data_IF_679220218422
#
_entry.id   IF_679220218422
#
_cell.length_a   1.000
_cell.length_b   1.000
_cell.length_c   1.000
_cell.angle_alpha   90.00
_cell.angle_beta   90.00
_cell.angle_gamma   90.00
#
_symmetry.space_group_name_H-M   'P 1'
#
loop_
_entity.id
_entity.type
_entity.pdbx_description
1 polymer ?
#
# COMPACT_ATOMS: atom_id res chain seq x y z
N UNK A 1 23.50 6.41 -2.97
CA UNK A 1 21.65 6.42 -2.46
C UNK A 1 21.72 4.87 -2.58
N UNK A 2 20.82 3.96 -1.80
CA UNK A 2 20.29 2.69 -2.06
C UNK A 2 19.20 2.82 -2.65
N UNK A 3 19.24 2.20 -4.24
CA UNK A 3 18.47 1.50 -5.16
C UNK A 3 17.42 1.14 -3.86
N UNK A 4 16.18 1.49 -4.47
CA UNK A 4 14.77 0.63 -4.11
C UNK A 4 14.59 -0.26 -4.79
N UNK A 5 14.20 -1.37 -4.10
CA UNK A 5 14.42 -2.47 -5.33
C UNK A 5 13.02 -2.78 -5.91
N UNK A 6 12.80 -3.17 -7.04
CA UNK A 6 11.60 -3.44 -7.84
C UNK A 6 10.81 -4.85 -7.57
N UNK A 7 9.84 -5.04 -6.91
CA UNK A 7 9.10 -6.19 -6.20
C UNK A 7 7.89 -6.14 -5.96
N UNK A 8 7.13 -6.09 -7.19
CA UNK A 8 5.78 -6.57 -7.12
C UNK A 8 5.03 -6.74 -5.57
N UNK A 9 5.47 -7.66 -4.59
CA UNK A 9 5.23 -8.64 -3.41
C UNK A 9 5.12 -7.71 -2.25
N UNK A 10 6.31 -7.00 -2.52
CA UNK A 10 6.52 -5.48 -1.54
C UNK A 10 5.44 -4.69 -1.89
N UNK A 11 4.40 -4.58 -2.05
CA UNK A 11 3.31 -3.89 -2.67
C UNK A 11 1.88 -4.46 -1.65
N UNK A 12 2.55 -3.57 -0.44
CA UNK A 12 1.41 -3.69 1.07
C UNK A 12 -0.51 -4.04 0.45
N UNK A 13 -1.24 -4.93 1.13
CA UNK A 13 -1.93 -4.61 1.21
C UNK A 13 -2.89 -3.91 0.88
N UNK A 14 -2.69 -2.77 1.77
CA UNK A 14 -3.58 -1.24 1.57
C UNK A 14 -2.64 -0.42 0.13
N UNK A 15 -1.81 -0.35 -0.45
CA UNK A 15 -1.26 0.09 -1.42
C UNK A 15 0.18 0.76 -1.51
N UNK A 16 0.85 0.37 0.18
CA UNK A 16 1.68 1.13 0.11
C UNK A 16 3.01 0.37 -0.59
N UNK A 17 4.12 1.06 -0.45
CA UNK A 17 5.19 0.01 -0.90
C UNK A 17 6.48 -0.38 -0.14
N UNK A 18 6.22 -1.66 0.45
CA UNK A 18 7.55 -1.76 1.60
C UNK A 18 8.37 -1.92 1.44
N UNK A 19 9.91 -1.92 0.18
CA UNK A 19 10.94 -1.72 -0.28
C UNK A 19 11.26 -0.64 0.02
N UNK A 20 10.55 0.64 0.13
CA UNK A 20 10.69 1.95 0.21
C UNK A 20 9.86 2.57 1.16
N UNK A 21 9.88 1.23 2.38
CA UNK A 21 9.14 1.95 4.05
C UNK A 21 10.79 2.21 4.82
N UNK A 22 10.91 2.88 5.36
CA UNK A 22 11.96 3.78 6.12
C UNK A 22 11.55 2.50 7.44
N UNK A 23 10.60 2.11 7.97
CA UNK A 23 11.12 0.88 8.88
C UNK A 23 10.96 -0.77 8.27
N UNK A 24 10.90 -0.89 7.55
CA UNK A 24 11.25 -2.04 6.66
C UNK A 24 12.44 -1.97 6.07
N UNK A 25 13.07 -0.73 5.09
CA UNK A 25 14.40 -0.82 5.00
C UNK A 25 15.26 -1.26 5.97
N UNK A 26 14.85 -0.41 7.85
CA UNK A 26 16.04 -0.34 8.65
C UNK A 26 15.91 -1.92 9.59
N UNK A 27 15.21 -2.87 8.66
CA UNK A 27 14.68 -4.22 9.70
C UNK A 27 13.74 -4.01 11.13
N UNK A 28 13.31 -2.78 11.40
CA UNK A 28 12.20 -3.13 11.81
C UNK A 28 11.07 -3.14 11.68
N UNK A 29 10.59 -3.78 10.70
CA UNK A 29 9.19 -4.07 10.27
C UNK A 29 9.28 -5.23 9.30
N UNK A 30 8.79 -6.25 9.56
CA UNK A 30 9.54 -7.74 8.31
C UNK A 30 8.44 -7.11 7.21
N UNK A 31 7.69 -6.29 7.04
CA UNK A 31 6.72 -5.95 5.45
C UNK A 31 5.32 -6.64 5.79
N UNK A 32 4.56 -5.82 4.97
CA UNK A 32 2.92 -6.22 5.18
C UNK A 32 2.84 -7.47 5.01
N UNK A 33 3.33 -8.40 4.40
CA UNK A 33 2.68 -9.70 3.92
C UNK A 33 3.14 -10.33 5.37
N UNK A 34 4.01 -10.43 6.15
CA UNK A 34 4.66 -11.14 7.13
C UNK A 34 4.61 -10.58 8.14
N UNK A 35 3.85 -9.60 8.35
CA UNK A 35 4.38 -8.84 9.72
C UNK A 35 2.77 -9.74 10.67
N UNK A 36 2.67 -10.73 11.17
CA UNK A 36 2.26 -11.32 12.08
C UNK A 36 1.51 -10.28 13.30
N UNK A 37 2.44 -9.51 13.80
CA UNK A 37 1.80 -9.02 15.27
C UNK A 37 1.07 -7.56 14.64
N UNK A 38 0.39 -7.34 13.17
CA UNK A 38 -0.31 -6.64 13.21
C UNK A 38 -1.50 -7.13 12.63
N UNK A 39 -2.35 -7.91 13.55
CA UNK A 39 -3.25 -8.75 13.92
C UNK A 39 -4.53 -7.69 13.70
N UNK A 40 -4.06 -6.76 14.06
CA UNK A 40 -5.32 -5.71 14.52
C UNK A 40 -5.84 -4.80 13.05
N UNK A 41 -4.78 -5.21 12.17
CA UNK A 41 -5.16 -4.35 11.05
C UNK A 41 -6.22 -5.25 9.60
N UNK A 42 -7.70 -4.64 10.11
CA UNK A 42 -8.66 -4.97 9.49
C UNK A 42 -8.68 -5.36 7.64
N UNK A 43 -7.62 -5.00 7.22
CA UNK A 43 -7.07 -4.42 5.97
C UNK A 43 -6.28 -6.36 5.65
N UNK A 44 -5.45 -6.20 6.51
CA UNK A 44 -4.49 -7.78 6.38
C UNK A 44 -5.62 -8.58 6.22
N UNK A 45 -5.69 -8.89 7.46
CA UNK A 45 -7.26 -9.90 7.61
C UNK A 45 -7.77 -10.16 6.81
N UNK A 46 -9.01 -9.52 5.85
CA UNK A 46 -9.53 -9.20 5.41
C UNK A 46 -9.00 -9.91 3.85
N UNK A 47 -7.57 -9.32 3.30
CA UNK A 47 -7.22 -9.71 2.13
C UNK A 47 -6.71 -10.96 2.22
N UNK A 48 -5.86 -11.53 3.27
CA UNK A 48 -5.61 -12.81 3.85
C UNK A 48 -7.08 -13.81 3.01
N UNK A 49 -8.01 -14.03 3.70
CA UNK A 49 -9.37 -14.38 4.10
C UNK A 49 -9.89 -14.20 2.53
N UNK A 50 -9.81 -13.23 1.84
CA UNK A 50 -10.12 -13.37 0.42
C UNK A 50 -9.27 -13.58 -0.75
N UNK A 51 -8.07 -14.30 0.02
CA UNK A 51 -6.73 -14.57 -1.54
C UNK A 51 -6.70 -13.06 -2.19
N UNK A 52 -6.55 -11.93 -1.66
CA UNK A 52 -6.46 -11.18 -2.47
C UNK A 52 -4.89 -10.88 -1.70
N UNK A 53 -4.24 -10.07 -2.88
CA UNK A 53 -2.62 -9.54 -2.89
C UNK A 53 -2.43 -8.02 -1.99
N UNK A 54 -4.07 -7.24 -2.75
CA UNK A 54 -3.73 -5.62 -2.20
C UNK A 54 -5.58 -5.20 -2.52
N UNK A 55 -6.01 -4.53 -1.68
CA UNK A 55 -7.36 -4.07 -1.58
C UNK A 55 -7.81 -3.84 -3.14
N UNK A 56 -6.92 -3.34 -4.11
CA UNK A 56 -7.23 -3.18 -5.68
C UNK A 56 -7.82 -4.57 -6.36
N UNK A 57 -7.88 -5.75 -5.67
CA UNK A 57 -8.24 -6.92 -5.78
C UNK A 57 -9.60 -7.16 -5.81
N UNK A 58 -10.12 -6.44 -4.41
CA UNK A 58 -11.66 -6.02 -3.78
C UNK A 58 -12.42 -6.05 -4.93
N UNK A 59 -13.19 -7.10 -5.28
CA UNK A 59 -14.24 -7.01 -6.01
C UNK A 59 -15.91 -6.22 -5.57
N UNK A 60 -15.79 -6.07 -4.41
CA UNK A 60 -17.07 -5.96 -3.47
C UNK A 60 -17.08 -4.32 -3.69
N UNK A 61 -16.15 -3.45 -3.66
CA UNK A 61 -16.22 -1.88 -3.60
C UNK A 61 -15.32 -1.78 -4.92
N UNK A 62 -15.87 -0.70 -5.49
CA UNK A 62 -15.60 -0.18 -6.70
C UNK A 62 -14.70 1.33 -5.82
N UNK A 63 -14.97 1.83 -5.26
CA UNK A 63 -14.32 2.84 -4.15
C UNK A 63 -13.74 2.67 -2.87
N UNK A 64 -12.69 2.34 -2.35
CA UNK A 64 -11.97 1.68 -1.51
C UNK A 64 -12.41 2.82 -0.09
N UNK A 65 -13.28 3.89 -0.58
CA UNK A 65 -13.60 4.67 0.31
C UNK A 65 -14.92 4.39 0.94
N UNK A 66 -15.51 3.17 0.63
CA UNK A 66 -16.88 2.58 0.85
C UNK A 66 -16.61 1.49 1.12
N UNK A 67 -15.48 0.72 1.73
CA UNK A 67 -15.16 -0.40 2.45
C UNK A 67 -14.64 0.51 4.37
N UNK A 68 -15.60 0.22 4.96
CA UNK A 68 -15.35 0.61 6.13
C UNK A 68 -13.97 -0.37 6.93
N UNK A 69 -13.21 -1.31 6.43
CA UNK A 69 -12.13 -2.25 6.84
C UNK A 69 -11.22 -0.80 6.43
N UNK A 70 -10.94 -0.78 4.98
CA UNK A 70 -9.93 0.32 4.17
C UNK A 70 -10.16 1.78 4.90
N UNK A 71 -11.46 2.32 4.94
CA UNK A 71 -11.93 3.81 4.95
C UNK A 71 -12.12 3.63 6.85
N UNK A 72 -11.53 3.70 7.85
CA UNK A 72 -11.85 3.84 9.08
C UNK A 72 -10.68 4.83 10.12
N UNK A 73 -11.58 5.15 11.15
CA UNK A 73 -10.72 6.28 12.32
C UNK A 73 -9.00 5.86 12.03
N UNK A 74 -8.54 4.47 12.81
CA UNK A 74 -7.27 4.44 12.70
C UNK A 74 -6.56 4.42 11.29
N UNK A 75 -6.93 3.84 10.37
CA UNK A 75 -6.52 4.00 8.93
C UNK A 75 -6.59 5.73 8.28
N UNK A 76 -7.41 6.36 9.22
CA UNK A 76 -7.45 7.81 8.62
C UNK A 76 -6.30 8.63 9.22
N UNK A 77 -6.08 7.98 10.54
CA UNK A 77 -4.84 8.36 11.58
C UNK A 77 -3.58 8.31 11.09
N UNK A 78 -3.33 7.06 10.47
CA UNK A 78 -2.14 6.56 10.24
C UNK A 78 -1.91 7.30 8.76
N UNK A 79 -3.10 7.24 8.09
CA UNK A 79 -2.81 8.15 6.46
C UNK A 79 -1.95 9.38 7.14
N UNK A 80 -2.43 10.71 7.98
CA UNK A 80 -1.90 11.45 8.26
C UNK A 80 -0.32 11.29 8.74
N UNK A 81 -0.21 10.77 9.17
CA UNK A 81 1.23 10.24 10.04
C UNK A 81 2.09 10.12 8.68
N UNK A 82 1.65 8.94 8.15
CA UNK A 82 2.69 8.89 7.24
C UNK A 82 2.25 9.93 5.80
N UNK A 83 1.73 10.75 5.44
CA UNK A 83 1.32 11.75 4.57
C UNK A 83 0.90 10.81 3.08
N UNK A 84 0.16 9.60 3.10
CA UNK A 84 0.22 8.66 2.24
C UNK A 84 -1.53 8.93 2.01
N UNK A 85 -1.55 8.64 0.56
CA UNK A 85 -2.90 8.33 -0.33
C UNK A 85 -2.77 7.36 -0.60
N UNK A 86 -3.14 6.47 0.27
CA UNK A 86 -3.75 4.91 0.29
C UNK A 86 -4.54 4.57 -0.62
N UNK A 87 -5.75 5.54 -1.24
CA UNK A 87 -7.26 5.43 -2.10
C UNK A 87 -6.63 5.69 -3.51
N UNK A 88 -5.43 6.47 -3.65
CA UNK A 88 -4.61 6.95 -5.04
C UNK A 88 -3.54 5.80 -5.17
N UNK A 89 -3.01 5.42 -4.35
CA UNK A 89 -2.52 3.85 -4.40
C UNK A 89 -3.26 2.84 -5.20
N UNK A 90 -4.07 2.12 -4.08
CA UNK A 90 -5.15 1.22 -4.96
C UNK A 90 -5.61 1.39 -5.99
N UNK A 91 -5.77 2.49 -6.68
CA UNK A 91 -6.76 2.95 -7.75
C UNK A 91 -5.90 2.98 -8.57
N UNK A 92 -4.46 3.39 -8.27
CA UNK A 92 -3.40 3.27 -9.55
C UNK A 92 -3.14 2.02 -9.67
N UNK A 93 -2.89 1.00 -8.79
CA UNK A 93 -3.01 -0.67 -8.34
C UNK A 93 -3.90 -0.96 -9.82
N UNK A 94 -5.16 -0.84 -9.30
CA UNK A 94 -6.13 -1.02 -10.51
C UNK A 94 -5.85 -0.62 -12.10
N UNK A 95 -5.28 0.62 -11.88
CA UNK A 95 -4.79 1.18 -13.23
C UNK A 95 -3.78 0.33 -14.20
N UNK A 96 -2.80 0.00 -13.26
CA UNK A 96 -1.58 0.04 -14.19
C UNK A 96 -1.27 -1.83 -13.68
N UNK A 97 -1.32 -1.95 -12.65
CA UNK A 97 -1.62 -3.03 -11.73
C UNK A 97 -0.43 -3.20 -10.87
N UNK A 98 0.10 -4.43 -10.25
CA UNK A 98 1.16 -4.30 -8.90
C UNK A 98 2.46 -4.51 -9.54
N UNK A 99 3.17 -4.70 -10.85
CA UNK A 99 4.40 -4.54 -11.21
C UNK A 99 4.51 -3.29 -11.43
N UNK A 100 3.92 -2.49 -12.46
CA UNK A 100 4.40 -1.46 -13.31
C UNK A 100 3.74 -0.48 -11.97
N UNK A 101 3.29 -0.37 -10.77
CA UNK A 101 3.40 0.46 -9.25
C UNK A 101 4.44 0.15 -8.37
N UNK A 102 5.29 -1.14 -8.92
CA UNK A 102 6.23 -1.55 -7.53
C UNK A 102 7.42 -0.71 -8.69
N UNK A 103 7.39 -0.95 -9.78
CA UNK A 103 8.58 0.25 -11.15
C UNK A 103 8.31 1.48 -10.68
N UNK A 104 7.21 1.86 -10.44
CA UNK A 104 6.76 3.17 -10.42
C UNK A 104 7.47 3.85 -8.56
N UNK A 105 6.77 3.32 -7.93
CA UNK A 105 7.84 3.61 -6.55
C UNK A 105 8.55 3.42 -6.12
N UNK A 106 9.32 2.43 -6.99
CA UNK A 106 11.01 2.37 -6.97
C UNK A 106 11.86 3.59 -7.23
N UNK A 107 11.52 4.03 -8.23
CA UNK A 107 11.79 4.72 -9.49
C UNK A 107 11.86 6.18 -8.50
N UNK A 108 11.03 6.72 -8.09
CA UNK A 108 10.29 7.44 -7.24
C UNK A 108 10.77 7.50 -5.42
N UNK A 109 11.72 6.45 -5.26
CA UNK A 109 11.95 5.86 -4.01
C UNK A 109 10.97 6.29 -2.68
N UNK A 110 9.39 6.15 -2.85
CA UNK A 110 8.57 6.81 -2.32
C UNK A 110 7.66 4.98 -1.74
N UNK A 111 7.26 5.44 -0.56
CA UNK A 111 6.18 3.96 0.10
C UNK A 111 5.08 4.35 -0.14
N UNK A 112 4.42 5.51 -0.79
CA UNK A 112 3.11 5.99 -1.17
C UNK A 112 3.09 7.21 -2.02
N UNK A 113 2.03 7.14 -3.04
CA UNK A 113 1.74 8.23 -3.52
C UNK A 113 1.04 9.23 -2.35
N UNK A 114 1.38 10.70 -2.63
CA UNK A 114 1.14 12.08 -1.76
C UNK A 114 0.15 12.47 -2.03
N UNK A 115 -0.48 12.45 -0.82
CA UNK A 115 -1.69 13.79 -0.94
C UNK A 115 -1.80 14.91 -1.64
N UNK A 116 -2.60 14.93 -2.90
CA UNK A 116 -2.22 16.69 -3.78
C UNK A 116 -1.21 16.32 -4.70
N UNK A 117 -0.20 15.26 -4.78
CA UNK A 117 0.33 14.91 -5.81
C UNK A 117 0.33 14.48 -7.24
N UNK A 118 0.33 15.25 -8.06
CA UNK A 118 0.28 15.44 -9.59
C UNK A 118 0.45 13.60 -9.86
N UNK A 119 0.39 12.81 -10.28
CA UNK A 119 0.19 11.32 -10.63
C UNK A 119 1.35 11.42 -11.00
N UNK A 120 2.08 9.98 -10.74
CA UNK A 120 3.01 9.74 -11.05
C UNK A 120 3.65 9.63 -12.71
N UNK A 121 4.15 10.56 -13.22
CA UNK A 121 4.26 10.76 -14.86
C UNK A 121 5.09 9.57 -15.30
N UNK A 122 4.36 8.75 -15.70
CA UNK A 122 4.62 7.07 -16.46
C UNK A 122 5.45 8.49 -17.71
#
# INVERSE_FOLDING_TARGET
>A
MTTVPVDKESVAYCGLYCAACGAHVKGRCPGCHDNQKAAWCKIRSCCRENGYATCADCATYADPRECRKFHNVVSRLFGLIFRSDRRACIRRIREIGRAAYAEGMAADGRHAMRRGGQGIML
#
